data_IF_097723877512
#
_entry.id   IF_097723877512
#
_cell.length_a   1.000
_cell.length_b   1.000
_cell.length_c   1.000
_cell.angle_alpha   90.00
_cell.angle_beta   90.00
_cell.angle_gamma   90.00
#
_symmetry.space_group_name_H-M   'P 1'
#
loop_
_entity.id
_entity.type
_entity.pdbx_description
1 polymer ?
#
# COMPACT_ATOMS: atom_id res chain seq x y z
N UNK A 1 -1.28 -8.42 -24.11
CA UNK A 1 0.39 -9.23 -24.43
C UNK A 1 0.53 -9.76 -22.67
N UNK A 2 0.77 -11.28 -22.08
CA UNK A 2 0.74 -11.48 -20.77
C UNK A 2 2.08 -11.36 -20.52
N UNK A 3 2.06 -10.09 -19.11
CA UNK A 3 3.18 -9.67 -18.88
C UNK A 3 3.89 -11.34 -17.96
N UNK A 4 5.24 -11.70 -18.50
CA UNK A 4 6.24 -12.72 -18.17
C UNK A 4 5.67 -12.75 -16.80
N UNK A 5 5.09 -13.65 -16.20
CA UNK A 5 5.11 -13.67 -14.55
C UNK A 5 6.39 -14.46 -13.92
N UNK A 6 7.46 -14.03 -13.57
CA UNK A 6 8.36 -14.44 -13.07
C UNK A 6 8.24 -15.71 -12.78
N UNK A 7 9.26 -17.02 -13.29
CA UNK A 7 9.31 -18.35 -13.44
C UNK A 7 10.38 -18.52 -11.67
N UNK A 8 11.04 -17.32 -11.60
CA UNK A 8 11.92 -17.64 -10.47
C UNK A 8 12.03 -16.91 -8.93
N UNK A 9 11.48 -17.16 -7.35
CA UNK A 9 11.43 -16.84 -6.73
C UNK A 9 12.87 -15.93 -6.60
N UNK A 10 12.51 -14.42 -5.91
CA UNK A 10 13.07 -13.61 -5.65
C UNK A 10 13.49 -13.05 -4.77
N UNK A 11 14.96 -13.00 -3.76
CA UNK A 11 14.80 -13.29 -2.00
C UNK A 11 15.79 -11.67 -2.39
N UNK A 12 15.30 -10.79 -1.43
CA UNK A 12 15.85 -9.66 -0.49
C UNK A 12 16.45 -9.63 0.13
N UNK A 13 17.24 -9.25 1.07
CA UNK A 13 17.36 -8.26 2.37
C UNK A 13 17.47 -7.02 1.92
N UNK A 14 16.26 -6.75 2.75
CA UNK A 14 15.47 -5.19 2.93
C UNK A 14 16.73 -4.41 3.34
N UNK A 15 17.58 -4.45 4.22
CA UNK A 15 17.99 -3.31 4.96
C UNK A 15 19.53 -3.24 3.87
N UNK A 16 20.38 -4.14 3.04
CA UNK A 16 21.11 -4.21 2.02
C UNK A 16 20.26 -3.46 0.98
N UNK A 17 19.11 -3.71 0.34
CA UNK A 17 18.51 -3.07 -0.66
C UNK A 17 18.32 -1.61 -0.58
N UNK A 18 17.96 -1.20 0.89
CA UNK A 18 17.82 -0.14 1.27
C UNK A 18 19.35 0.72 0.84
N UNK A 19 20.00 0.29 1.31
CA UNK A 19 21.61 0.95 1.51
C UNK A 19 22.00 1.01 -0.10
N UNK A 20 22.05 0.24 -1.28
CA UNK A 20 21.96 -0.07 -2.15
C UNK A 20 21.39 1.18 -3.12
N UNK A 21 20.26 1.67 -2.51
CA UNK A 21 19.17 2.52 -3.29
C UNK A 21 18.96 3.78 -2.80
N UNK A 22 19.86 3.91 -1.40
CA UNK A 22 19.48 4.82 -0.60
C UNK A 22 19.51 6.15 -1.60
N UNK A 23 19.51 6.68 -2.77
CA UNK A 23 19.82 7.73 -3.50
C UNK A 23 18.35 7.60 -4.41
N UNK A 24 17.31 6.78 -4.34
CA UNK A 24 16.19 7.22 -4.74
C UNK A 24 15.23 7.21 -3.67
N UNK A 25 15.58 7.53 -2.31
CA UNK A 25 14.23 8.03 -1.45
C UNK A 25 14.89 9.17 -0.92
N UNK A 26 15.58 10.48 -1.62
CA UNK A 26 15.11 11.68 -1.20
C UNK A 26 14.57 12.09 -2.60
N UNK A 27 14.06 13.19 -2.52
CA UNK A 27 13.41 14.25 -3.88
C UNK A 27 14.74 14.02 -4.88
N UNK A 28 13.69 14.36 -6.18
CA UNK A 28 12.76 14.07 -6.73
C UNK A 28 11.97 12.54 -7.00
N UNK A 29 12.55 11.85 -6.69
CA UNK A 29 12.00 10.53 -7.02
C UNK A 29 11.30 9.91 -5.73
N UNK A 30 11.78 9.92 -4.37
CA UNK A 30 11.18 9.18 -3.07
C UNK A 30 10.77 8.31 -2.76
N UNK A 31 10.73 6.99 -3.75
CA UNK A 31 10.71 5.76 -3.96
C UNK A 31 11.41 4.87 -5.15
N UNK A 32 11.25 3.59 -4.49
CA UNK A 32 11.43 2.67 -5.54
C UNK A 32 10.96 1.23 -5.35
N UNK A 33 10.40 0.73 -6.74
CA UNK A 33 10.11 -0.69 -6.53
C UNK A 33 11.16 -2.19 -6.24
N UNK A 34 10.91 -2.88 -5.23
CA UNK A 34 11.94 -3.93 -4.78
C UNK A 34 11.17 -5.10 -5.47
N UNK A 35 10.10 -5.32 -5.19
CA UNK A 35 9.67 -6.56 -5.45
C UNK A 35 8.39 -5.90 -7.05
N UNK A 36 8.54 -6.13 -8.28
CA UNK A 36 6.78 -5.84 -9.32
C UNK A 36 6.94 -6.95 -9.93
N UNK A 37 7.75 -8.40 -9.58
CA UNK A 37 7.19 -9.72 -10.70
C UNK A 37 6.29 -10.16 -10.01
N UNK A 38 5.20 -10.34 -10.79
CA UNK A 38 3.58 -11.20 -10.29
C UNK A 38 2.66 -10.23 -10.23
N UNK A 39 1.85 -10.37 -9.45
CA UNK A 39 0.88 -9.89 -8.64
C UNK A 39 0.71 -9.08 -7.77
N UNK A 40 1.86 -9.21 -6.80
CA UNK A 40 2.33 -8.16 -5.70
C UNK A 40 3.38 -7.17 -6.10
N UNK A 41 2.97 -6.28 -5.23
CA UNK A 41 4.29 -4.65 -5.27
C UNK A 41 4.78 -4.82 -4.28
N UNK A 42 5.94 -4.67 -4.16
CA UNK A 42 6.36 -4.05 -2.60
C UNK A 42 7.67 -2.74 -3.11
N UNK A 43 7.53 -1.93 -2.74
CA UNK A 43 8.11 -0.76 -3.11
C UNK A 43 8.55 0.23 -1.76
N UNK A 44 9.54 0.56 -1.39
CA UNK A 44 10.12 1.34 -0.45
C UNK A 44 9.82 3.21 -0.85
N UNK A 45 9.41 4.09 0.40
CA UNK A 45 9.68 5.09 -0.40
C UNK A 45 9.87 5.90 1.02
N UNK A 46 10.88 7.06 0.47
CA UNK A 46 11.52 8.13 1.67
C UNK A 46 10.95 9.49 1.46
N UNK A 47 11.27 10.51 2.19
CA UNK A 47 10.69 11.88 2.09
C UNK A 47 11.74 12.60 1.91
N UNK A 48 11.73 14.00 2.20
CA UNK A 48 10.70 14.53 2.38
C UNK A 48 9.55 14.58 0.76
N UNK A 49 8.25 13.95 1.27
CA UNK A 49 7.54 14.17 -0.05
C UNK A 49 5.60 14.54 0.77
N UNK A 50 5.35 15.70 0.62
CA UNK A 50 4.00 16.36 0.88
C UNK A 50 3.33 16.59 0.26
N UNK A 51 1.83 15.80 0.22
CA UNK A 51 0.66 16.08 -1.26
C UNK A 51 -0.61 16.29 -0.20
N UNK A 52 -1.26 16.85 -1.65
CA UNK A 52 -2.31 17.06 -1.11
C UNK A 52 -3.49 16.07 -1.72
N UNK A 53 -3.20 15.95 -2.89
CA UNK A 53 -3.92 15.18 -3.45
C UNK A 53 -4.50 13.54 -2.63
N UNK A 54 -5.43 13.31 -3.12
CA UNK A 54 -6.00 12.09 -2.59
C UNK A 54 -5.78 11.06 -3.44
N UNK A 55 -5.13 9.82 -3.41
CA UNK A 55 -5.93 8.69 -3.81
C UNK A 55 -6.69 8.09 -3.47
N UNK A 56 -7.23 6.99 -4.38
CA UNK A 56 -8.53 6.01 -4.23
C UNK A 56 -7.85 4.72 -4.99
N UNK A 57 -8.13 3.64 -4.39
CA UNK A 57 -7.99 2.28 -5.32
C UNK A 57 -8.72 1.34 -4.88
N UNK A 58 -8.62 0.21 -5.70
CA UNK A 58 -9.70 -0.62 -5.47
C UNK A 58 -8.77 -2.21 -4.42
N UNK A 59 -7.73 -2.12 -4.78
CA UNK A 59 -6.71 -2.71 -3.70
C UNK A 59 -6.33 -2.34 -2.26
N UNK A 60 -6.15 -2.94 -1.28
CA UNK A 60 -5.49 -2.64 -0.08
C UNK A 60 -4.21 -2.34 0.04
N UNK A 61 -3.63 -1.33 0.82
CA UNK A 61 -1.68 -1.35 0.88
C UNK A 61 -2.01 -1.00 2.34
N UNK A 62 -0.52 -2.01 2.83
CA UNK A 62 0.23 -2.14 3.62
C UNK A 62 1.03 -1.02 4.22
N UNK A 63 1.30 -0.11 5.09
CA UNK A 63 1.82 0.63 5.39
C UNK A 63 2.88 0.06 6.20
N UNK A 64 4.45 0.13 6.45
CA UNK A 64 5.27 -0.20 7.81
C UNK A 64 6.28 0.28 7.52
N UNK A 65 6.18 1.51 8.51
CA UNK A 65 7.35 2.50 8.79
C UNK A 65 8.71 1.69 9.35
N UNK A 66 9.89 1.79 8.12
CA UNK A 66 11.39 1.36 8.58
C UNK A 66 11.44 2.43 9.62
N UNK A 67 12.20 3.17 8.65
CA UNK A 67 12.50 4.59 9.93
C UNK A 67 11.83 5.68 9.70
N UNK A 68 11.49 6.24 10.84
CA UNK A 68 10.80 7.69 11.09
C UNK A 68 9.28 8.25 11.39
N UNK A 69 8.58 8.46 10.94
CA UNK A 69 7.24 8.69 10.81
C UNK A 69 6.81 8.99 9.79
N UNK A 70 5.56 9.04 9.15
CA UNK A 70 4.72 9.42 8.15
C UNK A 70 3.34 9.63 8.47
N UNK A 71 2.96 10.67 8.12
CA UNK A 71 1.38 10.88 8.20
C UNK A 71 0.66 10.58 7.20
N UNK A 72 -0.50 9.54 7.21
CA UNK A 72 -1.29 9.19 6.31
C UNK A 72 -2.83 9.91 6.68
N UNK A 73 -2.97 10.96 5.50
CA UNK A 73 -4.35 11.77 5.80
C UNK A 73 -5.49 10.74 4.73
N UNK A 74 -6.73 10.55 5.40
CA UNK A 74 -7.67 9.58 5.05
C UNK A 74 -8.48 10.28 5.29
N UNK A 75 -10.04 9.58 4.22
CA UNK A 75 -11.08 10.09 4.61
C UNK A 75 -11.97 9.05 5.36
N UNK A 76 -11.99 8.83 6.90
CA UNK A 76 -12.61 7.96 7.43
C UNK A 76 -14.54 8.35 7.59
N UNK A 77 -15.04 7.50 7.32
CA UNK A 77 -16.58 7.53 8.14
C UNK A 77 -16.76 9.36 7.47
N UNK A 78 -16.56 9.75 6.07
CA UNK A 78 -17.05 10.87 5.73
C UNK A 78 -15.92 12.14 6.46
N UNK A 79 -14.63 11.93 6.99
CA UNK A 79 -14.59 12.79 7.64
C UNK A 79 -13.06 12.92 7.66
N UNK A 80 -11.99 13.62 8.01
CA UNK A 80 -10.68 13.86 7.46
C UNK A 80 -9.84 13.43 9.15
N UNK A 81 -9.00 12.38 8.95
CA UNK A 81 -8.57 11.54 9.84
C UNK A 81 -6.91 11.47 9.54
N UNK A 82 -6.08 12.19 10.75
CA UNK A 82 -4.27 12.10 10.17
C UNK A 82 -4.32 10.97 10.72
N UNK A 83 -3.73 9.59 10.38
CA UNK A 83 -3.23 8.34 10.64
C UNK A 83 -1.55 8.32 11.08
N UNK A 84 -1.24 8.65 12.28
CA UNK A 84 -0.02 8.55 12.23
C UNK A 84 0.60 7.42 12.40
N UNK A 85 1.85 7.08 11.53
CA UNK A 85 2.42 5.56 11.66
C UNK A 85 3.92 6.21 11.88
N UNK A 86 4.51 5.48 13.08
CA UNK A 86 5.48 6.02 13.52
C UNK A 86 6.64 4.70 13.70
N UNK A 87 7.79 5.02 13.35
CA UNK A 87 8.86 3.79 13.44
C UNK A 87 8.66 2.36 14.23
N UNK A 88 8.43 1.58 12.91
CA UNK A 88 8.16 0.28 13.86
C UNK A 88 7.02 -0.25 13.81
N UNK A 89 5.76 0.76 13.29
CA UNK A 89 4.17 0.65 13.46
C UNK A 89 4.11 0.18 11.95
N UNK A 90 2.91 -0.62 11.64
CA UNK A 90 1.89 -1.15 10.74
C UNK A 90 0.47 -0.43 10.59
N UNK A 91 0.54 -0.17 9.34
CA UNK A 91 -1.25 -0.13 9.33
C UNK A 91 -1.71 -0.46 7.71
N UNK A 92 -2.88 -1.52 8.00
CA UNK A 92 -3.47 -1.85 6.80
C UNK A 92 -4.61 -0.57 6.24
N UNK A 93 -4.56 -0.27 4.88
CA UNK A 93 -5.63 0.47 4.32
C UNK A 93 -6.49 -0.48 3.88
N UNK A 94 -7.91 -0.58 3.79
CA UNK A 94 -8.85 -1.00 3.06
C UNK A 94 -9.25 -0.17 1.99
N UNK A 95 -9.64 -1.28 0.87
CA UNK A 95 -9.97 -1.16 -0.78
C UNK A 95 -10.96 0.13 -0.40
N UNK A 96 -10.97 1.47 -1.35
CA UNK A 96 -12.20 2.03 -1.45
C UNK A 96 -11.80 3.10 -0.78
N UNK A 97 -11.18 3.54 0.21
CA UNK A 97 -10.55 4.86 1.17
C UNK A 97 -9.87 5.82 0.64
N UNK A 98 -10.04 6.55 0.54
CA UNK A 98 -9.15 8.10 -0.51
C UNK A 98 -7.95 8.25 0.90
N UNK A 99 -6.82 8.38 0.32
CA UNK A 99 -5.53 8.70 1.48
C UNK A 99 -4.42 9.67 0.62
N UNK A 100 -3.65 9.88 1.27
CA UNK A 100 -2.82 11.49 0.90
C UNK A 100 -1.60 10.94 2.10
N UNK A 101 -0.60 10.07 1.38
CA UNK A 101 0.72 10.16 2.21
C UNK A 101 1.76 11.13 2.06
N UNK A 102 1.82 11.59 3.51
CA UNK A 102 2.67 12.58 3.66
C UNK A 102 4.06 12.00 4.43
N UNK A 103 5.47 11.92 3.98
CA UNK A 103 6.49 11.89 4.77
C UNK A 103 7.34 12.92 4.75
N UNK A 104 8.42 12.67 6.13
CA UNK A 104 8.67 13.83 6.26
C UNK A 104 10.74 13.23 6.00
N UNK A 105 11.14 14.02 6.33
CA UNK A 105 12.62 14.33 5.54
C UNK A 105 13.27 13.36 6.56
N UNK A 106 14.47 12.07 5.47
CA UNK A 106 15.07 11.23 6.48
C UNK A 106 14.07 9.92 7.16
N UNK A 107 12.94 9.80 6.45
CA UNK A 107 12.06 8.77 6.85
C UNK A 107 12.42 7.87 5.60
N UNK A 108 11.68 6.36 6.19
CA UNK A 108 11.85 5.11 4.62
C UNK A 108 10.41 4.71 4.94
N UNK A 109 9.57 4.08 4.65
CA UNK A 109 8.54 3.44 4.70
C UNK A 109 8.60 2.18 3.28
N UNK A 110 7.82 0.74 3.96
CA UNK A 110 7.82 0.48 2.80
C UNK A 110 5.93 0.51 2.40
N UNK A 111 5.44 0.03 0.86
CA UNK A 111 4.04 -0.28 0.99
C UNK A 111 4.36 -1.71 0.04
N UNK A 112 2.82 -2.27 0.53
CA UNK A 112 2.70 -3.54 0.04
C UNK A 112 1.24 -3.22 -0.44
N UNK A 113 0.95 -3.63 -1.67
CA UNK A 113 -0.07 -3.59 -3.04
C UNK A 113 0.19 -4.31 -3.61
N UNK A 114 -1.18 -4.47 -4.66
CA UNK A 114 -1.30 -5.19 -5.68
C UNK A 114 -1.40 -4.82 -7.16
N UNK A 115 -0.81 -5.46 -8.16
CA UNK A 115 -0.87 -5.01 -9.25
C UNK A 115 -2.96 -5.09 -9.75
N UNK A 116 -3.21 -3.79 -10.35
CA UNK A 116 -4.84 -3.86 -10.89
C UNK A 116 -5.45 -4.78 -11.51
N UNK A 117 -6.72 -5.30 -11.19
CA UNK A 117 -7.19 -6.42 -12.41
C UNK A 117 -7.61 -5.27 -13.50
N UNK A 118 -7.53 -5.72 -14.79
CA UNK A 118 -8.10 -5.22 -16.42
C UNK A 118 -9.02 -4.05 -16.00
N UNK A 119 -9.99 -4.44 -15.37
CA UNK A 119 -11.41 -3.66 -15.09
C UNK A 119 -11.12 -2.72 -13.81
N UNK A 120 -10.06 -2.38 -12.85
CA UNK A 120 -10.31 -1.79 -11.58
C UNK A 120 -9.71 -0.43 -12.46
N UNK A 121 -10.08 0.91 -11.65
CA UNK A 121 -9.44 2.16 -12.34
C UNK A 121 -9.35 2.50 -10.75
N UNK A 122 -7.85 3.16 -10.50
CA UNK A 122 -8.15 4.74 -9.47
C UNK A 122 -8.46 5.72 -9.94
N UNK A 123 -8.28 6.34 -8.78
CA UNK A 123 -8.90 7.62 -8.63
C UNK A 123 -7.67 8.84 -8.25
N UNK A 124 -7.60 9.59 -8.50
CA UNK A 124 -6.86 10.90 -8.13
C UNK A 124 -7.84 12.16 -7.98
N UNK A 125 -7.32 12.37 -6.68
CA UNK A 125 -8.86 13.29 -6.55
C UNK A 125 -8.25 14.86 -5.68
N UNK A 126 -8.14 15.48 -5.84
CA UNK A 126 -8.12 17.31 -5.19
C UNK A 126 -9.23 18.09 -4.46
N UNK A 127 -8.94 18.15 -3.27
CA UNK A 127 -9.79 19.15 -2.48
C UNK A 127 -9.90 20.30 -2.34
N UNK A 128 -11.07 20.84 -2.17
CA UNK A 128 -11.32 22.32 -2.50
C UNK A 128 -10.30 22.93 -1.05
N UNK A 129 -10.01 24.40 -1.34
CA UNK A 129 -9.29 24.32 -0.54
C UNK A 129 -9.67 26.07 0.41
N UNK A 130 -10.66 26.17 0.48
CA UNK A 130 -11.19 27.41 0.82
C UNK A 130 -11.53 27.85 2.22
N UNK A 131 -10.81 26.74 3.06
CA UNK A 131 -11.03 26.25 4.31
C UNK A 131 -12.53 25.82 4.83
N UNK A 132 -13.36 25.88 3.91
CA UNK A 132 -14.73 25.48 4.34
C UNK A 132 -14.68 23.41 4.41
N UNK A 133 -14.89 22.73 5.53
CA UNK A 133 -14.94 21.25 5.20
C UNK A 133 -16.03 21.02 4.35
N UNK A 134 -15.43 20.39 3.91
CA UNK A 134 -15.94 19.76 2.60
C UNK A 134 -15.58 18.29 1.37
N UNK A 135 -16.15 17.53 1.71
CA UNK A 135 -15.83 16.21 1.19
C UNK A 135 -16.24 16.55 -0.64
N UNK A 136 -16.85 17.68 -1.38
CA UNK A 136 -16.97 18.02 -2.88
C UNK A 136 -15.31 18.05 -3.50
N UNK A 137 -15.05 17.66 -4.19
CA UNK A 137 -13.68 17.38 -5.08
C UNK A 137 -13.59 18.59 -5.92
N UNK A 138 -12.48 19.32 -5.72
CA UNK A 138 -11.96 20.27 -6.50
C UNK A 138 -11.66 20.29 -7.90
N UNK A 139 -10.77 18.71 -8.10
CA UNK A 139 -10.77 18.38 -9.18
C UNK A 139 -10.75 16.90 -9.08
N UNK A 140 -10.94 15.70 -9.95
CA UNK A 140 -10.73 14.35 -10.41
C UNK A 140 -10.55 13.93 -11.63
N UNK A 141 -9.46 12.50 -11.66
CA UNK A 141 -9.39 12.15 -12.79
C UNK A 141 -9.54 10.53 -12.28
N UNK A 142 -9.98 9.47 -13.07
CA UNK A 142 -9.66 8.35 -12.51
C UNK A 142 -9.16 7.39 -14.07
N UNK A 143 -8.31 6.46 -14.13
CA UNK A 143 -7.50 6.36 -14.72
C UNK A 143 -7.45 4.44 -14.48
N UNK A 144 -7.03 4.06 -15.58
CA UNK A 144 -6.05 2.11 -15.33
C UNK A 144 -5.15 2.69 -14.86
N UNK A 145 -4.53 1.89 -14.07
CA UNK A 145 -3.50 1.79 -13.43
C UNK A 145 -2.15 0.89 -13.45
N UNK A 146 -1.31 0.96 -14.45
CA UNK A 146 -0.59 0.26 -14.95
C UNK A 146 1.14 0.45 -14.12
N UNK A 147 1.33 1.62 -14.17
CA UNK A 147 2.05 2.36 -13.53
C UNK A 147 1.81 3.78 -12.68
N UNK A 148 1.70 3.16 -11.40
CA UNK A 148 1.11 4.72 -10.62
C UNK A 148 1.72 5.92 -10.96
N UNK A 149 3.20 5.66 -10.37
CA UNK A 149 4.71 6.82 -10.36
C UNK A 149 4.27 7.89 -11.70
N UNK A 150 4.48 7.19 -13.08
CA UNK A 150 3.83 7.58 -14.13
C UNK A 150 3.04 7.90 -14.96
N UNK A 151 1.93 7.34 -14.40
CA UNK A 151 0.08 7.87 -14.74
C UNK A 151 0.06 9.02 -13.85
N UNK A 152 0.27 9.27 -12.51
CA UNK A 152 -0.09 10.41 -11.54
C UNK A 152 0.83 11.38 -12.05
N UNK A 153 1.83 11.34 -12.35
CA UNK A 153 2.67 12.91 -13.34
C UNK A 153 1.92 13.76 -13.94
N UNK A 154 1.31 13.32 -15.28
CA UNK A 154 0.83 13.92 -16.34
C UNK A 154 -0.78 14.41 -15.40
N UNK A 155 -1.38 13.38 -14.70
CA UNK A 155 -2.84 13.90 -13.90
C UNK A 155 -2.38 15.35 -12.78
N UNK A 156 -1.22 15.33 -12.37
CA UNK A 156 -1.32 16.40 -10.93
C UNK A 156 -0.50 17.14 -12.29
N UNK A 157 0.12 17.56 -13.25
CA UNK A 157 0.72 18.69 -14.30
C UNK A 157 -0.81 19.12 -14.50
N UNK A 158 -1.79 18.22 -14.77
CA UNK A 158 -3.15 18.93 -15.63
C UNK A 158 -4.04 19.81 -14.32
N UNK A 159 -3.46 19.03 -13.48
CA UNK A 159 -4.45 19.87 -12.46
C UNK A 159 -3.68 21.17 -12.35
N UNK A 160 -2.30 21.69 -12.56
CA UNK A 160 -1.71 22.45 -11.63
C UNK A 160 -1.75 23.99 -12.45
N UNK A 161 -2.05 23.46 -14.00
CA UNK A 161 -2.46 23.85 -15.00
C UNK A 161 -4.22 24.55 -15.11
N UNK A 162 -4.73 23.71 -14.22
CA UNK A 162 -6.66 23.91 -14.49
C UNK A 162 -6.64 25.46 -13.96
N UNK A 163 -7.96 25.96 -14.28
CA UNK A 163 -8.39 26.91 -13.79
C UNK A 163 -9.01 26.49 -11.96
N UNK A 164 -9.61 25.40 -11.87
CA UNK A 164 -10.05 24.91 -10.77
C UNK A 164 -8.68 24.90 -9.84
N UNK A 165 -7.12 24.47 -10.05
CA UNK A 165 -6.50 25.37 -8.93
C UNK A 165 -6.11 26.78 -9.26
N UNK A 166 -6.02 27.66 -10.33
CA UNK A 166 -6.03 28.95 -10.04
C UNK A 166 -7.37 29.52 -8.89
N UNK A 167 -8.38 29.70 -9.30
CA UNK A 167 -9.66 30.07 -8.42
C UNK A 167 -10.28 29.47 -7.25
N UNK A 168 -9.40 27.78 -7.09
CA UNK A 168 -9.88 27.30 -6.16
C UNK A 168 -11.10 26.41 -5.90
N UNK A 169 -12.09 27.17 -7.04
CA UNK A 169 -12.92 26.60 -7.24
C UNK A 169 -13.71 25.28 -7.99
N UNK A 170 -14.79 24.55 -7.57
CA UNK A 170 -14.93 23.27 -8.41
C UNK A 170 -15.98 23.86 -10.08
N UNK A 171 -15.70 23.42 -10.94
CA UNK A 171 -16.17 23.49 -12.46
C UNK A 171 -16.95 22.57 -12.56
N UNK A 172 -18.44 22.94 -12.67
CA UNK A 172 -19.56 21.74 -13.16
C UNK A 172 -19.35 21.38 -14.39
N UNK A 173 -19.18 20.01 -14.62
CA UNK A 173 -19.16 18.88 -15.98
C UNK A 173 -17.75 19.48 -16.57
N UNK A 174 -16.70 19.68 -15.31
CA UNK A 174 -14.85 19.59 -16.00
C UNK A 174 -14.52 19.17 -14.63
N UNK A 175 -13.87 17.95 -15.41
CA UNK A 175 -12.65 17.04 -13.87
C UNK A 175 -13.81 16.68 -12.64
N UNK A 176 -14.96 16.71 -12.67
CA UNK A 176 -15.55 15.77 -11.85
C UNK A 176 -16.20 14.71 -12.86
N UNK A 177 -16.18 13.62 -11.72
CA UNK A 177 -16.90 12.35 -12.05
C UNK A 177 -18.79 12.77 -11.83
N UNK A 178 -19.63 12.74 -12.67
CA UNK A 178 -20.79 12.06 -12.15
C UNK A 178 -21.05 10.31 -11.52
N UNK A 179 -20.45 10.25 -12.11
CA UNK A 179 -20.51 8.37 -11.58
C UNK A 179 -18.87 7.93 -11.68
N UNK A 180 -18.99 7.90 -10.23
CA UNK A 180 -17.19 7.11 -9.71
C UNK A 180 -17.24 5.22 -10.40
N UNK A 181 -15.95 5.39 -10.88
CA UNK A 181 -16.06 4.03 -11.38
C UNK A 181 -15.55 3.14 -10.74
N UNK A 182 -15.28 3.43 -9.14
CA UNK A 182 -14.63 2.46 -8.28
C UNK A 182 -15.79 2.71 -6.85
N UNK A 183 -15.95 1.68 -6.09
CA UNK A 183 -16.43 1.52 -4.59
C UNK A 183 -15.80 2.37 -3.76
N UNK A 184 -16.39 3.54 -3.05
CA UNK A 184 -15.82 4.57 -1.91
C UNK A 184 -16.41 4.20 -0.93
N UNK A 185 -15.49 3.86 0.31
CA UNK A 185 -16.08 3.48 1.48
C UNK A 185 -16.04 4.17 2.34
N UNK A 186 -17.27 4.79 3.01
CA UNK A 186 -17.33 5.81 3.88
C UNK A 186 -18.36 5.31 5.32
N UNK A 187 -18.11 4.31 4.99
CA UNK A 187 -18.36 3.21 6.47
C UNK A 187 -17.55 2.65 7.09
N UNK A 188 -16.79 2.10 6.69
CA UNK A 188 -14.94 1.48 7.63
C UNK A 188 -14.57 2.77 8.36
N UNK A 189 -14.58 2.21 9.52
CA UNK A 189 -13.48 2.78 10.85
C UNK A 189 -12.46 2.03 10.86
N UNK A 190 -11.37 2.65 10.51
CA UNK A 190 -10.13 2.05 10.52
C UNK A 190 -9.50 2.19 11.93
N UNK A 191 -8.66 0.48 11.79
CA UNK A 191 -7.66 0.60 13.22
C UNK A 191 -6.72 1.52 13.11
N UNK A 192 -6.38 1.49 14.37
CA UNK A 192 -4.93 2.47 15.02
C UNK A 192 -3.67 1.51 14.06
N UNK A 193 -3.21 2.09 14.12
CA UNK A 193 -1.49 1.44 13.62
C UNK A 193 -1.01 0.96 14.88
N UNK A 194 -0.34 -0.59 14.62
CA UNK A 194 -0.15 -1.22 15.69
C UNK A 194 1.24 -1.44 15.48
N UNK A 195 2.14 -1.54 16.76
CA UNK A 195 3.40 -1.88 17.00
C UNK A 195 4.02 -3.00 16.65
N UNK A 196 5.00 -3.14 15.30
CA UNK A 196 4.58 -4.84 15.38
C UNK A 196 5.57 -5.52 15.50
N UNK A 197 6.32 -5.32 17.04
CA UNK A 197 7.16 -5.79 18.00
C UNK A 197 6.60 -6.26 19.06
N UNK A 198 5.97 -5.19 19.36
CA UNK A 198 5.00 -5.34 20.73
C UNK A 198 3.62 -5.78 20.62
N UNK A 199 3.02 -6.15 19.02
CA UNK A 199 2.28 -7.32 18.54
C UNK A 199 2.53 -8.73 18.65
N UNK A 200 3.82 -8.93 18.25
CA UNK A 200 4.38 -10.08 17.91
C UNK A 200 4.59 -10.38 19.63
N UNK A 201 5.07 -9.94 20.45
CA UNK A 201 5.38 -10.21 22.19
C UNK A 201 3.92 -10.79 22.64
N UNK A 202 2.88 -9.50 22.29
CA UNK A 202 1.91 -10.11 22.93
C UNK A 202 0.78 -11.55 22.00
N UNK A 203 1.25 -11.87 21.24
CA UNK A 203 0.99 -12.77 20.48
C UNK A 203 1.58 -14.06 20.45
N UNK A 204 2.59 -14.17 21.16
CA UNK A 204 4.03 -15.18 20.76
C UNK A 204 2.98 -16.37 21.45
N UNK A 205 2.62 -16.50 22.36
CA UNK A 205 2.02 -17.68 23.07
C UNK A 205 1.25 -18.59 22.04
N UNK A 206 -0.07 -17.53 21.35
CA UNK A 206 -0.72 -18.07 20.17
C UNK A 206 -0.18 -18.32 18.63
N UNK A 207 0.88 -18.04 18.61
CA UNK A 207 1.95 -17.68 17.43
C UNK A 207 2.15 -19.47 17.68
N UNK A 208 2.62 -19.44 18.61
CA UNK A 208 3.64 -21.01 18.97
C UNK A 208 2.63 -22.26 19.21
N UNK A 209 0.92 -21.70 18.77
CA UNK A 209 0.34 -22.74 19.22
C UNK A 209 -0.49 -22.69 17.92
N UNK A 210 -1.03 -21.80 17.53
CA UNK A 210 -1.18 -21.97 16.20
C UNK A 210 -0.75 -22.32 14.84
N UNK A 211 0.52 -22.29 15.01
CA UNK A 211 1.70 -21.82 13.83
C UNK A 211 1.40 -20.38 12.62
N UNK A 212 0.05 -19.68 12.79
CA UNK A 212 -0.04 -18.26 11.99
C UNK A 212 -0.97 -17.84 12.79
N UNK A 213 -1.15 -16.39 12.78
CA UNK A 213 -2.36 -15.63 13.35
C UNK A 213 -2.56 -14.32 12.03
N UNK A 214 -4.21 -13.99 11.74
CA UNK A 214 -4.59 -13.17 10.84
C UNK A 214 -3.60 -11.78 11.84
N UNK A 215 -3.26 -10.59 11.43
CA UNK A 215 -2.84 -9.09 11.46
C UNK A 215 -4.20 -8.71 11.83
N UNK A 216 -4.77 -8.50 10.91
CA UNK A 216 -5.93 -7.64 10.53
C UNK A 216 -7.47 -8.50 10.31
N UNK A 217 -8.02 -8.06 10.36
CA UNK A 217 -9.65 -8.31 9.92
C UNK A 217 -9.78 -9.22 8.23
N UNK A 218 -8.55 -9.63 8.25
CA UNK A 218 -8.74 -10.37 6.55
C UNK A 218 -7.62 -11.34 6.97
N UNK A 219 -7.24 -12.80 6.12
CA UNK A 219 -6.48 -13.44 6.10
C UNK A 219 -5.45 -13.44 5.19
N UNK A 220 -5.14 -12.24 4.41
CA UNK A 220 -4.34 -11.83 3.43
C UNK A 220 -2.87 -11.31 4.24
N UNK A 221 -2.85 -11.36 5.51
CA UNK A 221 -1.67 -10.47 6.30
C UNK A 221 -1.89 -11.52 7.29
N UNK A 222 -0.47 -12.45 7.58
CA UNK A 222 -0.80 -13.39 8.48
C UNK A 222 0.64 -13.32 8.86
N UNK A 223 1.19 -13.34 10.44
CA UNK A 223 2.25 -13.76 11.20
C UNK A 223 2.43 -15.21 11.10
N UNK A 224 3.64 -16.03 10.79
CA UNK A 224 3.84 -17.60 10.84
C UNK A 224 5.03 -17.55 11.78
N UNK A 225 4.58 -18.30 12.71
CA UNK A 225 6.01 -18.71 13.74
C UNK A 225 6.84 -19.92 12.49
N UNK A 226 7.97 -19.50 12.64
CA UNK A 226 8.86 -19.96 11.48
C UNK A 226 9.31 -18.89 10.48
N UNK A 227 10.15 -19.74 9.16
CA UNK A 227 10.24 -18.52 8.19
C UNK A 227 12.38 -18.80 8.05
N UNK A 228 12.37 -19.15 8.90
CA UNK A 228 14.05 -19.27 8.32
C UNK A 228 14.48 -19.92 6.96
N UNK A 229 13.77 -20.81 6.59
CA UNK A 229 13.62 -21.95 5.40
C UNK A 229 12.05 -21.83 4.61
N UNK A 230 12.53 -21.34 2.96
CA UNK A 230 11.49 -21.32 2.45
C UNK A 230 11.87 -22.48 1.68
N UNK A 231 11.21 -23.41 1.05
CA UNK A 231 11.59 -24.56 -0.16
C UNK A 231 10.07 -24.17 -1.41
N UNK A 232 10.94 -23.62 -2.35
CA UNK A 232 9.64 -23.30 -3.43
C UNK A 232 10.24 -24.00 -4.71
N UNK A 233 8.95 -25.05 -5.47
CA UNK A 233 9.49 -25.60 -5.98
C UNK A 233 10.81 -26.56 -6.07
N UNK A 234 10.67 -27.36 -5.12
CA UNK A 234 11.74 -27.94 -4.53
C UNK A 234 13.17 -27.20 -4.02
N UNK A 235 13.28 -26.05 -4.26
CA UNK A 235 14.65 -25.49 -4.53
C UNK A 235 14.43 -24.79 -2.75
N UNK A 236 15.78 -24.64 -1.98
CA UNK A 236 15.56 -24.23 -1.03
C UNK A 236 16.26 -22.64 -0.81
N UNK A 237 15.37 -21.89 0.03
CA UNK A 237 15.85 -20.60 0.30
C UNK A 237 16.34 -19.97 1.99
N UNK A 238 17.13 -20.16 2.66
CA UNK A 238 17.44 -19.52 3.66
C UNK A 238 16.90 -18.10 3.94
N UNK A 239 15.97 -18.11 4.81
CA UNK A 239 15.85 -16.20 5.23
C UNK A 239 16.43 -15.44 6.20
N UNK A 240 16.91 -14.88 7.01
CA UNK A 240 17.57 -14.03 7.56
C UNK A 240 16.73 -13.05 7.94
N UNK A 241 17.11 -12.65 9.47
CA UNK A 241 16.66 -11.20 9.51
C UNK A 241 16.40 -9.65 8.62
N UNK A 242 15.16 -9.70 8.13
CA UNK A 242 15.07 -8.73 7.05
C UNK A 242 15.37 -9.22 5.57
N UNK A 243 15.14 -10.05 5.65
CA UNK A 243 14.89 -10.38 4.45
C UNK A 243 13.48 -11.44 3.91
N UNK A 244 13.40 -10.70 2.55
CA UNK A 244 11.76 -10.88 2.18
C UNK A 244 11.96 -11.56 0.62
N UNK A 245 11.01 -12.39 0.29
CA UNK A 245 11.16 -13.75 -0.67
C UNK A 245 9.84 -13.42 -1.40
N UNK A 246 9.76 -13.12 -2.75
CA UNK A 246 8.52 -13.31 -3.48
C UNK A 246 8.16 -14.22 -4.39
N UNK A 247 7.12 -14.77 -4.05
CA UNK A 247 6.95 -16.44 -4.46
C UNK A 247 6.02 -16.49 -5.44
N UNK A 248 6.16 -16.46 -6.64
CA UNK A 248 5.40 -16.23 -8.17
C UNK A 248 4.09 -17.16 -7.92
N UNK A 249 3.25 -16.60 -8.72
CA UNK A 249 1.74 -17.12 -8.80
C UNK A 249 2.10 -18.77 -9.17
N UNK A 250 1.13 -19.41 -8.44
CA UNK A 250 1.15 -20.77 -8.95
C UNK A 250 2.69 -21.96 -8.34
N UNK A 251 3.36 -21.08 -7.88
CA UNK A 251 4.20 -22.07 -7.44
C UNK A 251 3.60 -22.74 -5.61
N UNK A 252 4.05 -23.89 -5.87
CA UNK A 252 3.79 -24.14 -4.07
C UNK A 252 5.15 -23.81 -3.43
N UNK A 253 4.97 -23.65 -2.39
CA UNK A 253 5.94 -23.08 -1.41
C UNK A 253 5.77 -24.05 0.18
N UNK A 254 6.84 -24.12 0.93
CA UNK A 254 6.47 -24.75 2.58
C UNK A 254 7.57 -23.89 3.17
N UNK A 255 7.04 -23.72 4.07
CA UNK A 255 8.13 -22.78 5.11
C UNK A 255 8.60 -24.21 6.56
N UNK A 256 9.68 -24.06 6.93
CA UNK A 256 10.01 -25.18 7.64
C UNK A 256 10.26 -24.15 8.64
N UNK A 257 10.03 -24.35 9.75
CA UNK A 257 10.15 -23.14 11.07
C UNK A 257 10.78 -23.29 11.53
N UNK A 258 12.21 -22.40 11.63
CA UNK A 258 13.15 -22.11 12.95
C UNK A 258 12.82 -21.27 14.06
N UNK A 259 13.26 -21.79 14.95
CA UNK A 259 12.88 -21.81 16.64
C UNK A 259 12.97 -19.92 16.63
N UNK A 260 12.14 -19.60 17.32
CA UNK A 260 11.65 -18.35 17.66
C UNK A 260 12.15 -17.39 16.58
N UNK A 261 11.79 -17.80 15.08
CA UNK A 261 11.79 -16.72 14.29
C UNK A 261 10.01 -16.43 13.62
N UNK A 262 10.22 -15.28 13.29
CA UNK A 262 8.25 -14.65 12.60
C UNK A 262 8.53 -14.21 11.31
N UNK A 263 7.73 -14.46 10.42
CA UNK A 263 7.37 -13.97 9.28
C UNK A 263 6.27 -13.44 8.65
N UNK A 264 6.54 -12.17 8.24
CA UNK A 264 5.08 -11.83 7.54
C UNK A 264 4.68 -12.26 6.18
N UNK A 265 3.51 -13.06 6.06
CA UNK A 265 3.46 -13.88 4.86
C UNK A 265 2.00 -12.84 4.10
N UNK A 266 2.04 -12.07 3.04
CA UNK A 266 0.87 -11.25 2.41
C UNK A 266 0.38 -11.78 1.07
N UNK A 267 -0.74 -12.09 0.65
CA UNK A 267 -1.15 -12.02 -0.69
C UNK A 267 -2.23 -11.43 -0.52
N UNK A 268 -2.61 -10.72 -1.98
CA UNK A 268 -3.81 -9.87 -2.61
C UNK A 268 -4.47 -10.65 -3.74
N UNK A 269 -5.46 -11.45 -3.63
CA UNK A 269 -6.03 -11.97 -5.35
C UNK A 269 -6.98 -11.29 -5.71
N UNK A 270 -6.70 -10.76 -6.11
CA UNK A 270 -7.75 -9.42 -7.15
C UNK A 270 -9.23 -10.16 -7.01
N UNK A 271 -8.84 -11.31 -7.81
CA UNK A 271 -10.51 -11.98 -7.53
C UNK A 271 -11.48 -12.25 -6.27
N UNK A 272 -10.56 -12.03 -5.59
CA UNK A 272 -11.23 -11.96 -3.78
C UNK A 272 -11.58 -10.79 -3.18
N UNK A 273 -11.49 -9.73 -4.10
CA UNK A 273 -12.04 -8.47 -3.91
C UNK A 273 -13.55 -8.42 -3.24
N UNK A 274 -13.48 -7.58 -2.01
CA UNK A 274 -15.15 -7.89 -1.08
C UNK A 274 -16.02 -7.35 -2.71
N UNK A 275 -16.66 -8.07 -2.88
CA UNK A 275 -18.12 -7.52 -3.63
C UNK A 275 -18.88 -6.78 -3.06
N UNK A 276 -18.81 -5.19 -3.67
CA UNK A 276 -19.60 -4.27 -3.26
C UNK A 276 -20.96 -4.31 -4.02
N UNK A 277 -21.92 -4.02 -3.50
CA UNK A 277 -23.27 -3.92 -4.49
C UNK A 277 -23.02 -2.76 -4.85
N UNK A 278 -23.59 -2.20 -6.07
CA UNK A 278 -23.64 -1.83 -6.57
C UNK A 278 -24.25 0.07 -6.28
N UNK A 279 -23.16 1.59 -6.27
CA UNK A 279 -24.14 2.25 -5.61
C UNK A 279 -25.26 2.41 -6.94
N UNK A 280 -26.34 2.45 -5.79
CA UNK A 280 -27.60 2.84 -6.07
C UNK A 280 -28.08 4.23 -6.39
#
# INVERSE_FOLDING_TARGET
MEAGHPTTPIQHNVGQWLEENKHFFPPPVCNKMMHQDGQMKLFLVGGPNQRKDFHVECGEELFYQIKGQMCLKVIEQGKHRDVIIKEGQMFLLPAGIHHSPNRYENTVGMVIERFRHESEKDGLRQEIRDGSFTLDPLYEAFFYCSDLGTELAPIIKGFFASEQYITGKPIPGKNLCDEIPLHIDNKTKLQDPIDFKEWIKEHRDELKTKGRIAVYDTERFQFQEGGSQVKIEGKDFTLKIDDSVLVPVDQRYTVTQGENSVCLVTWQDPRKARSWPKAS
#
